data_IF_520028241168
#
_entry.id   IF_520028241168
#
_cell.length_a   1.000
_cell.length_b   1.000
_cell.length_c   1.000
_cell.angle_alpha   90.00
_cell.angle_beta   90.00
_cell.angle_gamma   90.00
#
_symmetry.space_group_name_H-M   'P 1'
#
loop_
_entity.id
_entity.type
_entity.pdbx_description
1 polymer ?
#
# COMPACT_ATOMS: atom_id res chain seq x y z
N UNK A 1 12.47 31.66 10.55
CA UNK A 1 11.64 30.40 9.77
C UNK A 1 11.50 29.22 10.08
N UNK A 2 12.14 28.12 10.80
CA UNK A 2 12.20 26.76 10.32
C UNK A 2 11.10 25.79 10.73
N UNK A 3 10.16 25.84 11.01
CA UNK A 3 8.86 25.39 11.65
C UNK A 3 8.38 24.19 10.27
N UNK A 4 8.64 23.88 8.97
CA UNK A 4 8.53 23.13 8.15
C UNK A 4 9.76 22.24 7.44
N UNK A 5 10.75 22.16 8.40
CA UNK A 5 11.77 21.12 8.39
C UNK A 5 12.35 20.56 9.61
N UNK A 6 11.82 19.25 9.79
CA UNK A 6 12.52 18.58 10.86
C UNK A 6 13.66 17.70 10.82
N UNK A 7 14.79 18.52 11.32
CA UNK A 7 16.23 18.59 10.92
C UNK A 7 16.72 17.64 11.53
N UNK A 8 15.90 16.85 13.11
CA UNK A 8 16.19 16.03 13.76
C UNK A 8 15.74 14.25 13.82
N UNK A 9 14.75 14.83 12.53
CA UNK A 9 14.43 13.66 12.21
C UNK A 9 14.62 12.34 10.90
N UNK A 10 15.88 12.61 10.75
CA UNK A 10 16.64 12.05 9.45
C UNK A 10 16.73 10.52 9.54
N UNK A 11 16.77 10.11 10.87
CA UNK A 11 16.68 8.83 11.33
C UNK A 11 15.27 7.97 11.44
N UNK A 12 14.52 9.10 11.89
CA UNK A 12 13.40 8.59 11.55
C UNK A 12 12.87 8.22 9.92
N UNK A 13 13.09 9.10 9.54
CA UNK A 13 12.74 8.93 7.78
C UNK A 13 13.59 7.52 7.79
N UNK A 14 14.64 7.60 7.61
CA UNK A 14 14.82 6.37 6.98
C UNK A 14 14.44 4.69 7.85
N UNK A 15 14.21 4.80 8.52
CA UNK A 15 13.38 3.65 9.46
C UNK A 15 12.09 3.67 8.76
N UNK A 16 11.62 4.81 8.83
CA UNK A 16 10.02 4.78 8.18
C UNK A 16 10.14 4.33 6.53
N UNK A 17 10.91 5.11 5.60
CA UNK A 17 11.28 4.44 4.20
C UNK A 17 11.43 3.06 3.87
N UNK A 18 13.01 2.65 4.66
CA UNK A 18 13.22 1.53 4.60
C UNK A 18 12.29 0.22 5.48
N UNK A 19 11.54 0.78 6.70
CA UNK A 19 10.52 -0.26 7.13
C UNK A 19 9.67 -0.55 6.58
N UNK A 20 8.94 0.22 5.81
CA UNK A 20 7.22 0.77 4.98
C UNK A 20 7.81 -0.43 3.15
N UNK A 21 9.19 -0.48 2.93
CA UNK A 21 9.72 -0.94 1.94
C UNK A 21 10.02 -2.41 1.92
N UNK A 22 10.75 -2.27 3.21
CA UNK A 22 10.47 -4.06 3.79
C UNK A 22 8.80 -4.55 4.06
N UNK A 23 8.29 -3.83 4.54
CA UNK A 23 6.70 -4.47 4.64
C UNK A 23 6.19 -4.57 3.41
N UNK A 24 6.52 -4.00 1.88
CA UNK A 24 5.91 -4.31 0.76
C UNK A 24 6.74 -5.12 0.02
N UNK A 25 7.82 -5.11 0.32
CA UNK A 25 9.03 -6.67 -0.15
C UNK A 25 7.90 -7.90 0.40
N UNK A 26 7.69 -8.05 1.81
CA UNK A 26 7.21 -9.11 2.17
C UNK A 26 5.51 -9.10 1.50
N UNK A 27 4.86 -7.90 1.73
CA UNK A 27 3.77 -8.27 0.68
C UNK A 27 3.33 -8.61 -0.06
N UNK A 28 4.29 -7.97 -1.18
CA UNK A 28 4.44 -8.75 -2.86
C UNK A 28 4.91 -10.48 -3.12
N UNK A 29 5.85 -10.73 -2.16
CA UNK A 29 6.11 -11.97 -1.87
C UNK A 29 5.34 -12.97 -1.21
N UNK A 30 4.30 -12.64 -0.63
CA UNK A 30 3.25 -12.96 -0.16
C UNK A 30 1.97 -13.66 -1.08
N UNK A 31 2.02 -11.98 -1.64
CA UNK A 31 0.91 -11.72 -2.64
C UNK A 31 1.02 -12.76 -3.93
N UNK A 32 2.17 -13.17 -4.35
CA UNK A 32 3.07 -13.57 -5.48
C UNK A 32 2.59 -15.26 -5.40
N UNK A 33 2.76 -15.80 -4.25
CA UNK A 33 2.89 -17.14 -3.35
C UNK A 33 1.13 -17.68 -3.11
N UNK A 34 0.58 -16.22 -2.73
CA UNK A 34 -0.64 -16.90 -2.08
C UNK A 34 -2.21 -16.15 -2.97
N UNK A 35 -2.00 -15.20 -4.24
CA UNK A 35 -2.84 -14.58 -4.41
C UNK A 35 -3.75 -15.43 -5.78
N UNK A 36 -2.78 -16.24 -6.31
CA UNK A 36 -3.61 -17.09 -7.39
C UNK A 36 -4.20 -18.39 -6.88
N UNK A 37 -4.11 -19.33 -5.96
CA UNK A 37 -5.21 -19.86 -5.27
C UNK A 37 -6.54 -19.27 -4.68
N UNK A 38 -6.29 -18.12 -4.25
CA UNK A 38 -7.29 -17.06 -3.21
C UNK A 38 -7.76 -16.75 -4.26
N UNK A 39 -7.67 -15.42 -5.26
CA UNK A 39 -8.13 -14.92 -6.43
C UNK A 39 -7.92 -14.83 -7.54
N UNK A 40 -7.02 -15.50 -7.60
CA UNK A 40 -6.16 -15.50 -9.06
C UNK A 40 -7.73 -16.03 -10.42
N UNK A 41 -7.43 -16.28 -11.61
CA UNK A 41 -7.96 -16.50 -12.92
C UNK A 41 -8.80 -17.69 -12.28
N UNK A 42 -8.66 -18.84 -11.37
CA UNK A 42 -9.38 -20.00 -10.99
C UNK A 42 -9.10 -20.16 -9.11
N UNK A 43 -9.15 -18.79 -8.70
CA UNK A 43 -8.84 -19.10 -7.12
C UNK A 43 -10.12 -19.07 -6.44
N UNK A 44 -10.55 -19.43 -4.97
CA UNK A 44 -12.04 -19.39 -4.45
C UNK A 44 -12.79 -18.55 -4.62
N UNK A 45 -12.17 -17.34 -4.90
CA UNK A 45 -12.74 -16.10 -5.67
C UNK A 45 -12.08 -15.58 -6.63
N UNK A 46 -12.56 -15.96 -7.84
CA UNK A 46 -11.90 -15.39 -8.78
C UNK A 46 -11.92 -13.97 -9.27
N UNK A 47 -10.79 -13.09 -9.50
CA UNK A 47 -10.83 -11.47 -9.60
C UNK A 47 -11.23 -11.02 -10.62
N UNK A 48 -11.55 -12.09 -12.00
CA UNK A 48 -12.12 -11.66 -13.29
C UNK A 48 -13.50 -11.76 -13.42
N UNK A 49 -14.01 -12.93 -12.53
CA UNK A 49 -15.39 -12.77 -12.67
C UNK A 49 -15.86 -11.35 -11.69
N UNK A 50 -15.12 -11.09 -10.55
CA UNK A 50 -15.99 -9.90 -9.60
C UNK A 50 -15.43 -8.69 -10.65
N UNK A 51 -14.48 -8.40 -11.56
CA UNK A 51 -14.06 -7.40 -11.90
C UNK A 51 -15.32 -7.26 -13.09
N UNK A 52 -15.75 -8.48 -13.70
CA UNK A 52 -16.75 -8.11 -14.90
C UNK A 52 -18.24 -7.71 -13.98
N UNK A 53 -18.23 -8.08 -12.89
CA UNK A 53 -19.39 -7.98 -12.37
C UNK A 53 -19.52 -6.01 -11.37
N UNK A 54 -18.31 -5.82 -10.89
CA UNK A 54 -17.99 -4.33 -10.64
C UNK A 54 -18.16 -3.53 -12.15
N UNK A 55 -17.57 -3.75 -13.22
CA UNK A 55 -17.55 -2.88 -14.52
C UNK A 55 -19.25 -2.75 -14.89
N UNK A 56 -20.06 -3.81 -14.99
CA UNK A 56 -21.56 -3.94 -14.91
C UNK A 56 -22.19 -2.88 -14.40
N UNK A 57 -22.20 -3.40 -12.46
CA UNK A 57 -22.96 -2.34 -12.09
C UNK A 57 -22.65 -0.81 -12.07
N UNK A 58 -21.12 -0.60 -12.34
CA UNK A 58 -20.61 0.47 -12.78
C UNK A 58 -21.31 1.49 -13.65
N UNK A 59 -21.71 0.42 -15.06
CA UNK A 59 -22.03 1.04 -16.25
C UNK A 59 -23.76 1.63 -16.30
N UNK A 60 -24.38 0.72 -15.26
CA UNK A 60 -25.81 0.69 -14.65
C UNK A 60 -25.76 1.48 -14.02
N UNK A 61 -25.34 2.08 -12.64
CA UNK A 61 -25.28 3.05 -12.20
C UNK A 61 -25.10 4.42 -12.10
N UNK A 62 -23.88 4.58 -13.07
CA UNK A 62 -22.69 5.65 -13.13
C UNK A 62 -21.74 6.11 -11.67
N UNK A 63 -22.23 5.20 -10.97
CA UNK A 63 -20.97 5.55 -9.75
C UNK A 63 -20.10 4.37 -9.89
N UNK A 64 -18.65 4.57 -9.39
CA UNK A 64 -17.39 4.34 -9.23
C UNK A 64 -17.55 3.37 -8.08
N UNK A 65 -17.64 1.99 -7.86
CA UNK A 65 -17.62 1.23 -6.89
C UNK A 65 -16.34 0.81 -6.34
N UNK A 66 -15.36 0.48 -7.55
CA UNK A 66 -14.25 -0.37 -7.40
C UNK A 66 -13.28 0.92 -6.57
N UNK A 67 -12.47 0.24 -5.69
CA UNK A 67 -11.08 1.14 -5.28
C UNK A 67 -10.69 1.43 -6.42
N UNK A 68 -9.36 2.23 -6.73
CA UNK A 68 -7.78 2.65 -8.01
C UNK A 68 -7.18 1.54 -7.69
N UNK A 69 -7.29 0.94 -9.06
CA UNK A 69 -7.00 -0.52 -9.30
C UNK A 69 -6.60 -0.40 -11.22
N UNK A 70 -5.20 -0.59 -11.53
CA UNK A 70 -4.76 -1.02 -12.88
C UNK A 70 -5.33 -2.24 -13.54
N UNK A 71 -5.94 -2.87 -13.05
CA UNK A 71 -6.99 -3.89 -13.35
C UNK A 71 -8.56 -3.17 -13.90
N UNK A 72 -8.96 -2.05 -14.33
CA UNK A 72 -9.80 -1.35 -14.51
C UNK A 72 -9.96 -1.11 -15.98
N UNK A 73 -7.89 -0.86 -16.32
CA UNK A 73 -7.83 -0.40 -17.05
C UNK A 73 -7.42 -1.61 -18.28
N UNK A 74 -6.42 -2.47 -17.33
CA UNK A 74 -5.58 -4.02 -18.50
C UNK A 74 -6.71 -4.84 -17.80
N UNK A 75 -6.77 -5.50 -18.82
CA UNK A 75 -7.73 -6.91 -18.30
C UNK A 75 -6.89 -7.97 -16.96
N UNK A 76 -7.20 -8.06 -16.07
CA UNK A 76 -6.67 -9.06 -15.19
C UNK A 76 -5.71 -10.17 -15.94
N UNK A 77 -5.05 -11.00 -15.46
CA UNK A 77 -4.72 -12.34 -16.13
C UNK A 77 -3.80 -12.91 -14.70
N UNK A 78 -3.09 -13.50 -13.86
CA UNK A 78 -2.15 -14.58 -13.29
C UNK A 78 -0.85 -14.05 -14.01
N UNK A 79 -0.56 -13.48 -15.08
CA UNK A 79 0.69 -13.48 -15.43
C UNK A 79 1.26 -12.18 -15.64
N UNK A 80 0.07 -11.46 -15.65
CA UNK A 80 0.05 -9.73 -15.20
C UNK A 80 0.41 -9.70 -13.47
N UNK A 81 -0.33 -10.02 -13.39
CA UNK A 81 -0.67 -10.51 -11.50
C UNK A 81 1.12 -10.88 -11.46
N UNK A 82 1.71 -11.88 -11.41
CA UNK A 82 3.39 -12.03 -11.64
C UNK A 82 4.07 -10.87 -11.92
N UNK A 83 3.82 -10.17 -13.36
CA UNK A 83 4.91 -9.02 -13.62
C UNK A 83 4.81 -8.09 -12.08
N UNK A 84 3.07 -7.52 -12.29
CA UNK A 84 3.41 -6.81 -11.23
C UNK A 84 3.98 -6.53 -9.88
N UNK A 85 3.65 -8.62 -9.37
CA UNK A 85 4.02 -8.32 -7.90
C UNK A 85 5.83 -8.73 -7.89
N UNK A 86 6.21 -9.28 -9.36
CA UNK A 86 7.56 -9.06 -9.37
C UNK A 86 8.57 -7.72 -9.62
N UNK A 87 7.89 -6.88 -10.09
CA UNK A 87 8.23 -5.38 -10.55
C UNK A 87 8.42 -5.10 -8.88
N UNK A 88 6.98 -5.15 -7.90
CA UNK A 88 6.95 -4.53 -6.97
C UNK A 88 8.50 -4.86 -5.87
N UNK A 89 8.56 -6.65 -5.95
CA UNK A 89 9.67 -6.71 -5.20
C UNK A 89 11.02 -6.43 -5.33
N UNK A 90 11.17 -6.02 -6.35
CA UNK A 90 12.28 -5.31 -7.30
C UNK A 90 12.33 -3.85 -6.42
N UNK A 91 11.41 -3.20 -6.71
CA UNK A 91 11.58 -1.69 -6.60
C UNK A 91 11.33 -2.03 -5.18
N UNK A 92 10.74 -2.63 -4.03
CA UNK A 92 10.96 -2.73 -2.82
C UNK A 92 12.29 -3.27 -2.18
N UNK A 93 13.31 -3.85 -2.80
CA UNK A 93 14.05 -4.41 -2.57
C UNK A 93 15.59 -2.90 -2.98
N UNK A 94 15.52 -2.19 -4.29
CA UNK A 94 15.75 -1.11 -4.26
C UNK A 94 15.68 0.05 -2.97
N UNK A 95 14.87 0.28 -2.67
CA UNK A 95 14.39 1.08 -1.53
C UNK A 95 14.62 0.40 -0.09
N UNK A 96 14.70 -1.11 0.40
CA UNK A 96 15.20 -1.19 1.52
C UNK A 96 17.18 -1.15 1.15
N UNK A 97 17.61 -0.86 0.18
CA UNK A 97 18.88 -0.78 0.04
C UNK A 97 19.31 0.69 0.31
N UNK A 98 18.57 1.27 -0.09
CA UNK A 98 18.47 3.23 0.01
C UNK A 98 19.12 3.30 -1.15
N UNK A 99 19.06 3.00 -1.76
CA UNK A 99 19.59 3.45 -3.49
C UNK A 99 18.91 4.11 -4.21
N UNK A 100 17.69 4.36 -4.01
CA UNK A 100 16.36 5.25 -4.85
C UNK A 100 17.01 6.95 -3.72
N UNK A 101 16.74 6.52 -2.40
CA UNK A 101 16.80 7.53 -1.35
C UNK A 101 18.03 8.01 -1.37
N UNK A 102 19.53 7.55 -1.92
CA UNK A 102 20.68 8.74 -2.29
C UNK A 102 20.54 9.72 -3.66
N UNK A 103 19.29 9.02 -4.31
CA UNK A 103 19.35 9.91 -5.72
C UNK A 103 18.32 10.97 -5.12
N UNK A 104 17.56 12.06 -6.51
CA UNK A 104 17.20 12.99 -6.09
C UNK A 104 15.69 12.84 -5.50
N UNK A 105 15.17 13.98 -4.68
CA UNK A 105 14.00 13.39 -3.75
C UNK A 105 12.19 13.15 -4.42
N UNK A 106 12.40 13.03 -5.80
CA UNK A 106 11.47 12.73 -6.69
C UNK A 106 11.46 11.03 -7.39
N UNK A 107 12.70 10.66 -7.18
CA UNK A 107 13.34 9.05 -7.84
C UNK A 107 12.29 7.99 -6.00
N UNK A 108 13.06 8.20 -4.97
CA UNK A 108 12.49 7.75 -4.13
C UNK A 108 10.68 7.81 -4.19
N UNK A 109 10.06 9.32 -4.16
CA UNK A 109 8.84 9.24 -4.41
C UNK A 109 7.73 8.82 -5.65
N UNK A 110 8.36 8.66 -6.76
CA UNK A 110 7.77 7.45 -7.93
C UNK A 110 8.01 6.43 -7.56
N UNK A 111 8.84 5.83 -6.84
CA UNK A 111 9.39 4.33 -6.61
C UNK A 111 8.39 3.98 -5.03
N UNK A 112 7.45 4.95 -4.18
CA UNK A 112 6.86 4.58 -3.53
C UNK A 112 5.72 4.59 -3.95
N UNK A 113 4.92 5.77 -5.14
CA UNK A 113 4.02 5.93 -5.74
C UNK A 113 3.58 4.45 -6.35
N UNK A 114 4.94 4.17 -7.02
CA UNK A 114 4.63 3.16 -8.00
C UNK A 114 4.41 1.71 -7.17
N UNK A 115 5.01 1.72 -5.95
CA UNK A 115 4.75 0.55 -4.75
C UNK A 115 2.86 0.36 -4.14
N UNK A 116 2.72 1.40 -4.23
CA UNK A 116 1.31 1.94 -3.56
C UNK A 116 0.35 1.70 -4.92
N UNK A 117 0.61 1.84 -5.83
CA UNK A 117 -0.45 1.94 -6.83
C UNK A 117 -0.29 0.39 -7.37
N UNK A 118 0.45 -0.20 -7.19
CA UNK A 118 0.65 -1.92 -7.45
C UNK A 118 0.36 -2.74 -6.67
N UNK A 119 0.39 -2.42 -5.31
CA UNK A 119 -0.09 -3.11 -4.25
C UNK A 119 -1.89 -2.57 -3.61
N UNK A 120 -2.61 -1.31 -3.98
CA UNK A 120 -3.75 -0.75 -4.17
C UNK A 120 -4.35 -1.68 -5.25
N UNK A 121 -3.40 -2.11 -6.19
CA UNK A 121 -4.49 -2.80 -7.41
C UNK A 121 -4.84 -4.24 -7.06
N UNK A 122 -3.66 -4.46 -6.27
CA UNK A 122 -4.15 -6.28 -5.81
C UNK A 122 -5.02 -6.26 -4.48
N UNK A 123 -4.98 -5.28 -3.40
CA UNK A 123 -5.75 -5.25 -2.50
C UNK A 123 -7.52 -4.62 -2.91
N UNK A 124 -7.72 -4.19 -3.99
CA UNK A 124 -9.40 -3.67 -4.93
C UNK A 124 -9.41 -4.69 -5.13
N UNK A 125 -8.69 -5.99 -5.49
CA UNK A 125 -9.51 -6.74 -6.16
C UNK A 125 -9.26 -8.29 -5.79
N UNK A 126 -8.73 -8.46 -4.36
CA UNK A 126 -8.50 -9.81 -3.49
C UNK A 126 -9.40 -9.41 -2.35
N UNK A 127 -10.68 -9.29 -3.00
CA UNK A 127 -11.83 -9.31 -2.07
C UNK A 127 -12.04 -9.84 -0.40
N UNK A 128 -12.66 -10.46 -0.01
CA UNK A 128 -12.16 -11.05 1.11
C UNK A 128 -10.92 -11.39 1.99
N UNK A 129 -9.86 -11.92 0.94
CA UNK A 129 -8.49 -12.35 1.84
C UNK A 129 -7.87 -11.07 2.10
N UNK A 130 -8.11 -9.69 1.40
CA UNK A 130 -7.09 -8.45 1.43
C UNK A 130 -8.41 -7.91 1.79
N UNK A 131 -9.41 -7.80 2.53
CA UNK A 131 -10.55 -7.26 2.75
C UNK A 131 -10.06 -6.58 4.57
N UNK A 132 -8.94 -7.09 5.00
CA UNK A 132 -8.34 -7.01 6.55
C UNK A 132 -7.72 -5.52 6.60
N UNK A 133 -7.78 -4.45 7.56
CA UNK A 133 -7.33 -3.43 7.65
C UNK A 133 -5.74 -2.94 7.38
N UNK A 134 -5.00 -4.37 7.80
CA UNK A 134 -3.55 -4.26 7.45
C UNK A 134 -2.74 -3.50 6.11
N UNK A 135 -3.78 -4.46 5.36
CA UNK A 135 -3.37 -3.84 3.50
C UNK A 135 -3.84 -2.33 3.36
N UNK A 136 -5.00 -1.87 4.49
CA UNK A 136 -5.43 -0.37 3.47
C UNK A 136 -4.00 0.47 4.61
N UNK A 137 -3.96 -0.22 5.29
CA UNK A 137 -2.75 0.62 6.36
C UNK A 137 -1.26 1.05 5.55
N UNK A 138 -1.18 -0.61 5.02
CA UNK A 138 0.43 -0.67 4.06
C UNK A 138 0.51 0.47 3.24
N UNK A 139 -1.21 0.15 2.22
CA UNK A 139 -0.83 1.60 1.65
C UNK A 139 -0.60 2.89 2.12
N UNK A 140 -1.82 3.43 2.87
CA UNK A 140 -1.76 4.56 3.92
C UNK A 140 -0.52 4.93 4.06
N UNK A 141 0.55 3.97 4.81
CA UNK A 141 2.00 4.16 4.53
C UNK A 141 2.93 4.73 3.70
N UNK A 142 2.65 3.76 2.98
CA UNK A 142 3.00 3.64 1.34
C UNK A 142 2.85 5.32 1.13
N UNK A 143 2.37 5.84 0.48
CA UNK A 143 1.29 6.81 0.40
C UNK A 143 2.23 8.42 0.81
N UNK A 144 2.27 8.29 2.39
CA UNK A 144 2.84 8.85 3.06
C UNK A 144 4.35 9.14 2.72
N UNK A 145 4.87 7.56 2.95
CA UNK A 145 6.85 7.82 2.61
C UNK A 145 6.82 8.21 1.38
N UNK A 146 6.40 7.82 0.41
CA UNK A 146 6.57 8.78 -0.87
C UNK A 146 6.65 10.24 -0.61
N UNK A 147 6.43 11.11 -0.09
CA UNK A 147 6.37 12.22 -0.12
C UNK A 147 7.46 12.53 1.39
N UNK A 148 8.20 11.81 2.22
CA UNK A 148 9.32 11.69 2.73
C UNK A 148 10.76 12.20 2.60
N UNK A 149 10.89 12.13 1.20
CA UNK A 149 11.91 12.86 0.03
C UNK A 149 12.88 12.21 0.50
N UNK A 150 14.38 13.07 0.74
CA UNK A 150 15.37 12.35 0.00
C UNK A 150 16.82 12.78 0.66
N UNK A 151 17.83 12.40 1.00
CA UNK A 151 19.06 13.10 1.53
C UNK A 151 19.35 14.46 1.17
N UNK A 152 19.07 14.51 0.30
CA UNK A 152 19.31 15.89 -0.09
C UNK A 152 18.59 17.21 0.46
N UNK A 153 17.19 17.10 1.22
CA UNK A 153 15.88 17.52 1.75
C UNK A 153 15.93 17.01 2.96
N UNK A 154 16.08 17.68 3.99
CA UNK A 154 15.42 17.59 5.38
C UNK A 154 13.50 17.15 5.06
N UNK A 155 12.99 16.23 6.13
CA UNK A 155 12.13 15.72 6.15
C UNK A 155 10.72 16.61 6.15
N UNK A 156 9.63 17.07 5.28
CA UNK A 156 8.73 18.05 5.98
C UNK A 156 7.65 17.66 6.92
N UNK A 157 7.77 18.31 7.57
CA UNK A 157 7.14 18.27 9.12
C UNK A 157 5.48 17.52 9.04
N UNK A 158 5.23 18.25 8.13
CA UNK A 158 3.72 17.92 7.64
C UNK A 158 3.57 16.13 7.33
N UNK A 159 4.91 15.57 7.08
CA UNK A 159 4.35 14.29 6.66
C UNK A 159 4.50 13.56 7.79
N UNK A 160 5.74 14.11 8.67
CA UNK A 160 5.80 13.53 9.72
C UNK A 160 4.67 13.31 10.91
N UNK A 161 3.57 14.20 11.18
CA UNK A 161 2.91 14.48 11.88
C UNK A 161 1.28 13.29 11.28
N UNK A 162 1.11 13.64 9.83
CA UNK A 162 0.99 12.45 9.16
C UNK A 162 1.17 11.06 9.57
N UNK A 163 2.24 11.17 9.69
CA UNK A 163 2.80 9.66 10.53
C UNK A 163 2.05 9.07 12.19
N UNK A 164 2.00 10.18 12.75
CA UNK A 164 1.93 10.31 14.25
C UNK A 164 0.42 10.14 14.03
N UNK A 165 -0.45 10.74 12.99
CA UNK A 165 -2.24 11.00 13.10
C UNK A 165 -2.22 9.37 12.93
N UNK A 166 -1.36 8.98 11.29
CA UNK A 166 -1.27 7.29 10.84
C UNK A 166 -1.80 6.47 12.50
N UNK A 167 -0.46 6.17 13.10
CA UNK A 167 0.41 5.59 14.33
C UNK A 167 -1.17 5.84 15.30
N UNK A 168 -1.52 7.59 15.66
CA UNK A 168 -2.97 7.53 16.58
C UNK A 168 -3.95 6.82 16.50
N UNK A 169 -4.09 6.94 15.05
CA UNK A 169 -5.65 6.20 14.44
C UNK A 169 -5.19 4.45 14.45
N UNK A 170 -4.16 4.32 14.45
CA UNK A 170 -4.04 2.63 14.13
C UNK A 170 -4.38 2.54 15.82
N UNK A 171 -3.84 2.73 16.70
CA UNK A 171 -3.54 2.23 18.19
C UNK A 171 -4.91 2.68 18.72
N UNK A 172 -5.16 3.59 18.57
CA UNK A 172 -6.75 4.05 19.35
C UNK A 172 -7.98 3.43 18.82
N UNK A 173 -8.01 3.30 17.65
CA UNK A 173 -8.73 2.28 16.92
C UNK A 173 -9.11 1.06 17.52
N UNK A 174 -7.47 0.41 17.46
CA UNK A 174 -7.72 -1.03 17.95
C UNK A 174 -8.32 -1.02 19.26
N UNK A 175 -7.69 -0.04 20.11
CA UNK A 175 -8.54 0.40 21.78
C UNK A 175 -9.90 0.62 22.05
N UNK A 176 -10.26 1.21 21.08
CA UNK A 176 -11.43 1.57 20.95
C UNK A 176 -12.90 0.08 20.30
N UNK A 177 -12.18 -0.62 19.80
CA UNK A 177 -12.95 -2.28 19.50
C UNK A 177 -12.95 -2.87 20.78
N UNK A 178 -11.60 -2.95 21.33
CA UNK A 178 -11.55 -4.01 22.79
C UNK A 178 -12.78 -3.32 23.81
N UNK A 179 -12.68 -1.82 24.27
CA UNK A 179 -13.38 -1.14 24.76
C UNK A 179 -15.02 -1.40 24.29
N UNK A 180 -15.41 -1.62 22.93
CA UNK A 180 -16.79 -2.07 22.74
C UNK A 180 -17.61 -3.01 23.26
N UNK A 181 -16.83 -4.34 23.71
CA UNK A 181 -16.52 -5.37 24.42
C UNK A 181 -17.96 -6.61 23.75
N UNK A 182 -17.18 -6.61 22.72
CA UNK A 182 -18.33 -7.24 21.42
C UNK A 182 -18.20 -9.61 22.24
N UNK A 183 -19.05 -9.83 21.60
CA UNK A 183 -19.12 -11.00 22.06
C UNK A 183 -18.10 -11.74 21.18
N UNK A 184 -17.56 -11.82 20.32
CA UNK A 184 -16.33 -11.93 19.71
C UNK A 184 -15.06 -12.43 21.20
N UNK A 185 -15.14 -11.40 21.76
CA UNK A 185 -14.01 -11.56 23.02
C UNK A 185 -14.58 -11.75 24.60
N UNK A 186 -15.32 -12.85 24.72
CA UNK A 186 -16.20 -13.62 25.65
C UNK A 186 -15.64 -14.93 25.50
#
# INVERSE_FOLDING_TARGET
>A
MNGFAAVDFEVARQVLQRGIAVLFLIGFISTLNQFRPLAGEHGLLPAPGFLRRARRIEAASGRKILRPTVFRWIRYTDRRLVILCTTGIVLAALLVTGLPQAGPPWVPMLCFLALWAGYMSVTSIGQTFYGFGWEMLLCEAGFLAAFLGSSSQPPPTVIIVLFWWLLFRLEFGAGMIKIRGGREWR
#
